data_IF_872341311484
#
_entry.id   IF_872341311484
#
_cell.length_a   1.000
_cell.length_b   1.000
_cell.length_c   1.000
_cell.angle_alpha   90.00
_cell.angle_beta   90.00
_cell.angle_gamma   90.00
#
_symmetry.space_group_name_H-M   'P 1'
#
loop_
_entity.id
_entity.type
_entity.pdbx_description
1 polymer ?
#
# COMPACT_ATOMS: atom_id res chain seq x y z
N UNK A 1 12.79 5.56 -8.36
CA UNK A 1 11.92 6.20 -10.01
C UNK A 1 11.33 7.91 -9.21
N UNK A 2 11.33 8.70 -9.92
CA UNK A 2 10.90 10.57 -9.34
C UNK A 2 9.76 10.61 -8.97
N UNK A 3 8.44 9.45 -9.24
CA UNK A 3 7.22 9.96 -9.02
C UNK A 3 7.35 9.14 -7.19
N UNK A 4 7.97 8.16 -7.07
CA UNK A 4 7.41 7.41 -5.59
C UNK A 4 8.35 8.22 -4.73
N UNK A 5 9.89 8.68 -5.13
CA UNK A 5 10.47 9.27 -4.30
C UNK A 5 10.01 10.72 -3.83
N UNK A 6 9.50 11.47 -4.72
CA UNK A 6 9.05 12.62 -4.74
C UNK A 6 7.34 12.84 -3.65
N UNK A 7 6.42 12.10 -4.21
CA UNK A 7 5.61 11.96 -3.50
C UNK A 7 4.89 10.81 -3.24
N UNK A 8 5.00 9.27 -4.06
CA UNK A 8 4.39 8.26 -3.47
C UNK A 8 4.77 8.14 -1.87
N UNK A 9 6.07 8.04 -1.89
CA UNK A 9 6.68 7.79 -0.36
C UNK A 9 5.71 8.34 0.98
N UNK A 10 6.04 9.98 0.85
CA UNK A 10 5.59 10.62 1.68
C UNK A 10 3.67 10.18 1.98
N UNK A 11 3.45 10.07 0.50
CA UNK A 11 1.69 9.70 0.56
C UNK A 11 1.55 8.39 1.51
N UNK A 12 2.67 7.41 1.35
CA UNK A 12 2.18 6.27 1.86
C UNK A 12 2.34 6.10 3.23
N UNK A 13 3.45 6.77 3.48
CA UNK A 13 3.62 7.10 5.13
C UNK A 13 2.27 7.57 5.88
N UNK A 14 1.34 8.41 5.36
CA UNK A 14 0.17 9.40 5.40
C UNK A 14 -0.88 8.26 5.76
N UNK A 15 -0.91 7.22 4.53
CA UNK A 15 -1.98 6.00 4.95
C UNK A 15 -1.45 5.62 6.00
N UNK A 16 -0.19 4.87 6.02
CA UNK A 16 0.08 3.64 6.57
C UNK A 16 -0.12 4.38 8.47
N UNK A 17 0.12 5.54 8.89
CA UNK A 17 -0.26 6.19 9.90
C UNK A 17 -1.67 6.07 10.35
N UNK A 18 -2.36 6.58 8.98
CA UNK A 18 -3.87 6.54 9.13
C UNK A 18 -4.29 4.86 9.61
N UNK A 19 -4.03 3.87 9.04
CA UNK A 19 -4.19 2.64 9.41
C UNK A 19 -3.52 2.29 10.28
N UNK A 20 -2.57 2.35 10.62
CA UNK A 20 -2.02 2.38 12.28
C UNK A 20 -2.77 2.28 13.14
N UNK A 21 -3.33 3.96 13.41
CA UNK A 21 -4.39 4.29 14.28
C UNK A 21 -5.75 3.75 14.21
N UNK A 22 -6.10 3.18 13.28
CA UNK A 22 -7.04 1.58 13.54
C UNK A 22 -6.86 0.28 13.66
N UNK A 23 -5.58 -0.01 13.84
CA UNK A 23 -5.00 -1.40 13.85
C UNK A 23 -4.99 -2.13 12.63
N UNK A 24 -5.07 -1.61 11.57
CA UNK A 24 -4.91 -1.95 10.87
C UNK A 24 -3.34 -2.33 9.54
N UNK A 25 -3.09 -3.85 9.54
CA UNK A 25 -1.57 -3.46 9.32
C UNK A 25 -1.57 -3.99 7.62
N UNK A 26 -2.37 -3.94 6.70
CA UNK A 26 -2.61 -4.36 5.52
C UNK A 26 -3.67 -3.33 4.55
N UNK A 27 -3.07 -2.87 2.81
CA UNK A 27 -3.92 -2.06 2.54
C UNK A 27 -3.67 -2.64 0.91
N UNK A 28 -4.48 -2.42 0.07
CA UNK A 28 -4.58 -2.62 -1.29
C UNK A 28 -4.34 -1.50 -2.32
N UNK A 29 -3.69 -1.77 -3.08
CA UNK A 29 -3.31 -0.34 -4.50
C UNK A 29 -3.77 -0.93 -5.95
N UNK A 30 -4.80 -0.36 -6.47
CA UNK A 30 -5.12 -0.74 -7.36
C UNK A 30 -4.53 0.11 -8.29
N UNK A 31 -4.36 -0.26 -9.97
CA UNK A 31 -3.54 0.37 -10.71
C UNK A 31 -3.99 1.74 -11.23
N UNK A 32 -5.07 2.39 -10.91
CA UNK A 32 -5.26 4.41 -10.98
C UNK A 32 -5.28 4.49 -9.41
N UNK A 33 -4.02 3.72 -8.24
CA UNK A 33 -4.04 4.58 -7.41
C UNK A 33 -5.20 4.80 -6.22
N UNK A 34 -5.85 4.03 -6.26
CA UNK A 34 -6.72 3.69 -5.50
C UNK A 34 -6.51 2.77 -4.15
N UNK A 35 -6.27 3.39 -2.59
CA UNK A 35 -5.93 2.76 -1.72
C UNK A 35 -6.84 2.48 -0.86
N UNK A 36 -6.93 1.10 -0.48
CA UNK A 36 -8.38 0.58 0.18
C UNK A 36 -7.40 -0.16 1.43
N UNK A 37 -8.51 -0.33 2.54
CA UNK A 37 -8.11 -1.53 3.48
C UNK A 37 -8.96 -2.85 3.53
N UNK A 38 -9.10 -3.83 4.06
CA UNK A 38 -10.34 -4.74 4.17
C UNK A 38 -10.85 -4.68 5.50
N UNK A 39 -12.11 -4.50 5.84
CA UNK A 39 -13.05 -4.44 7.40
C UNK A 39 -13.96 -5.69 6.95
N UNK A 40 -14.45 -5.69 8.16
CA UNK A 40 -15.79 -6.98 7.93
C UNK A 40 -17.06 -6.91 7.02
N UNK A 41 -17.58 -5.49 6.49
CA UNK A 41 -18.11 -5.22 6.02
C UNK A 41 -17.51 -5.15 4.46
N UNK A 42 -16.54 -5.83 4.12
CA UNK A 42 -15.58 -5.68 2.80
C UNK A 42 -14.54 -4.44 2.62
N UNK A 43 -14.48 -3.99 1.15
CA UNK A 43 -13.25 -2.98 1.35
C UNK A 43 -13.98 -1.42 1.86
N UNK A 44 -12.82 -1.18 2.17
CA UNK A 44 -13.02 0.71 2.56
C UNK A 44 -11.84 1.28 1.42
N UNK A 45 -12.33 2.47 0.91
CA UNK A 45 -11.19 3.36 0.53
C UNK A 45 -10.84 4.38 1.61
N UNK A 46 -9.17 4.57 1.75
CA UNK A 46 -8.47 5.19 2.91
C UNK A 46 -7.55 6.18 1.89
N UNK A 47 -7.02 6.17 0.79
CA UNK A 47 -6.46 7.23 0.23
C UNK A 47 -6.61 7.25 -1.43
N UNK A 48 -5.71 8.27 -2.15
CA UNK A 48 -5.38 7.76 -3.39
C UNK A 48 -4.27 8.43 -3.53
N UNK A 49 -3.01 7.87 -4.85
CA UNK A 49 -1.93 7.96 -4.90
C UNK A 49 -2.36 8.76 -6.34
N UNK A 50 -2.22 9.97 -6.14
CA UNK A 50 -1.94 10.71 -7.25
C UNK A 50 -0.56 10.23 -8.38
N UNK A 51 -1.17 10.79 -9.39
CA UNK A 51 -0.26 10.46 -10.70
C UNK A 51 0.31 9.31 -10.51
N UNK A 52 -0.12 8.19 -9.69
CA UNK A 52 0.31 6.79 -9.72
C UNK A 52 0.47 6.05 -10.70
N UNK A 53 1.89 5.39 -11.42
CA UNK A 53 2.61 5.12 -12.39
C UNK A 53 1.29 3.50 -12.22
N UNK A 54 0.73 3.37 -12.77
CA UNK A 54 -0.05 1.42 -12.52
C UNK A 54 0.60 0.46 -13.39
N UNK A 55 1.26 1.12 -14.52
CA UNK A 55 1.68 0.76 -15.63
C UNK A 55 3.27 0.33 -14.80
N UNK A 56 3.97 0.55 -13.94
CA UNK A 56 4.76 0.27 -13.71
C UNK A 56 4.95 -0.03 -12.07
N UNK A 57 3.68 -0.88 -11.79
CA UNK A 57 3.31 -1.09 -10.42
C UNK A 57 4.51 -2.25 -9.75
N UNK A 58 5.28 -3.15 -10.43
CA UNK A 58 6.44 -4.20 -10.07
C UNK A 58 7.60 -3.09 -9.47
N UNK A 59 7.65 -2.16 -10.46
CA UNK A 59 9.13 -1.91 -9.78
C UNK A 59 8.89 -0.83 -8.84
N UNK A 60 7.35 0.04 -8.33
CA UNK A 60 7.35 0.89 -7.34
C UNK A 60 7.17 -0.74 -6.34
N UNK A 61 6.86 -1.78 -6.22
CA UNK A 61 6.52 -2.83 -5.54
C UNK A 61 8.17 -2.61 -4.89
N UNK A 62 9.32 -2.86 -5.69
CA UNK A 62 10.56 -3.25 -5.56
C UNK A 62 10.71 -1.70 -4.21
N UNK A 63 10.84 -0.54 -5.04
CA UNK A 63 10.59 0.86 -4.02
C UNK A 63 10.08 0.14 -2.37
N UNK A 64 8.86 0.17 -2.85
CA UNK A 64 8.37 -0.19 -1.40
C UNK A 64 9.33 -1.27 -0.46
N UNK A 65 9.45 -2.56 -1.20
CA UNK A 65 10.26 -3.41 -0.45
C UNK A 65 11.15 -3.09 -0.21
N UNK A 66 12.12 -2.30 -0.47
CA UNK A 66 13.48 -1.60 0.29
C UNK A 66 13.04 -0.65 1.01
N UNK A 67 12.17 0.27 1.65
CA UNK A 67 11.65 0.91 2.30
C UNK A 67 10.78 -0.32 3.56
N UNK A 68 11.20 -1.49 3.90
CA UNK A 68 10.78 -2.73 4.53
C UNK A 68 9.54 -3.01 4.30
N UNK A 69 8.64 -2.37 3.78
CA UNK A 69 7.24 -3.37 3.47
C UNK A 69 7.29 -4.68 2.40
N UNK A 70 6.16 -5.32 2.93
CA UNK A 70 5.75 -6.93 2.25
C UNK A 70 5.12 -6.35 1.61
N UNK A 71 5.06 -6.84 0.15
CA UNK A 71 4.96 -6.41 -0.81
C UNK A 71 4.31 -7.74 -2.22
N UNK A 72 3.22 -7.68 -2.36
CA UNK A 72 2.39 -8.96 -3.38
C UNK A 72 1.70 -8.32 -4.45
N UNK A 73 2.52 -9.02 -5.62
CA UNK A 73 1.66 -8.21 -6.83
C UNK A 73 0.36 -9.39 -7.14
N UNK A 74 -0.78 -8.80 -6.65
CA UNK A 74 -1.99 -9.46 -6.70
C UNK A 74 -3.07 -9.30 -8.22
N UNK A 75 -2.57 -9.84 -9.35
CA UNK A 75 -3.05 -9.32 -10.85
C UNK A 75 -3.30 -8.26 -11.25
N UNK A 76 -4.97 -7.20 -10.12
CA UNK A 76 -4.83 -5.94 -10.94
C UNK A 76 -4.39 -5.06 -9.22
N UNK A 77 -4.02 -5.89 -8.27
CA UNK A 77 -3.59 -5.06 -7.02
C UNK A 77 -2.39 -5.09 -7.23
N UNK A 78 -1.91 -4.35 -5.82
CA UNK A 78 -0.66 -4.33 -5.01
C UNK A 78 -1.13 -4.13 -3.60
N UNK A 79 -1.09 -5.77 -2.98
CA UNK A 79 -0.73 -6.03 -1.64
C UNK A 79 -0.22 -5.71 -0.70
N UNK A 80 0.05 -4.53 -0.07
CA UNK A 80 1.44 -4.09 0.89
C UNK A 80 0.70 -4.58 2.50
N UNK A 81 1.42 -5.08 3.33
CA UNK A 81 1.65 -5.22 5.14
C UNK A 81 2.85 -4.60 5.20
N UNK A 82 2.94 -4.43 6.63
CA UNK A 82 3.72 -4.36 7.54
C UNK A 82 3.44 -4.19 8.93
N UNK A 83 4.18 -4.57 9.67
CA UNK A 83 4.82 -5.35 11.57
C UNK A 83 5.26 -6.55 11.15
N UNK A 84 4.73 -7.06 12.68
CA UNK A 84 5.08 -8.18 12.53
C UNK A 84 3.63 -9.31 12.58
N UNK A 85 3.37 -10.06 11.21
CA UNK A 85 2.59 -10.80 11.90
C UNK A 85 2.84 -11.53 13.20
N UNK A 86 2.15 -11.41 14.12
CA UNK A 86 1.66 -12.86 15.02
C UNK A 86 0.96 -13.59 14.13
N UNK A 87 1.75 -14.65 13.81
CA UNK A 87 1.29 -16.15 13.68
C UNK A 87 0.73 -16.45 14.76
N UNK A 88 -0.58 -16.56 14.69
CA UNK A 88 -1.61 -17.46 15.77
C UNK A 88 -0.96 -18.67 15.04
N UNK A 89 0.31 -19.38 15.70
CA UNK A 89 0.22 -20.55 15.69
C UNK A 89 0.86 -21.04 16.93
#
# INVERSE_FOLDING_TARGET
>A
MLWYNETGRSRLDEIVQKLNSRGVTRCWIRSDGICSYRTAKGFRRIGIFYGYPGKLSALIAGLMREDGLTVMEQKRYLRLSWGREEEAA
#
